data_IF_384776780812
#
_entry.id   IF_384776780812
#
_cell.length_a   1.000
_cell.length_b   1.000
_cell.length_c   1.000
_cell.angle_alpha   90.00
_cell.angle_beta   90.00
_cell.angle_gamma   90.00
#
_symmetry.space_group_name_H-M   'P 1'
#
loop_
_entity.id
_entity.type
_entity.pdbx_description
1 polymer ?
#
# COMPACT_ATOMS: atom_id res chain seq x y z
N UNK A 1 37.97 -52.92 0.22
CA UNK A 1 38.54 -51.50 0.07
C UNK A 1 36.82 -50.94 -0.52
N UNK A 2 36.02 -50.44 0.45
CA UNK A 2 34.86 -50.09 0.20
C UNK A 2 34.80 -48.42 0.16
N UNK A 3 34.42 -47.78 -1.47
CA UNK A 3 33.94 -46.77 -2.03
C UNK A 3 32.89 -45.99 -1.01
N UNK A 4 33.32 -45.32 0.04
CA UNK A 4 32.34 -44.29 0.34
C UNK A 4 31.55 -43.38 -0.13
N UNK A 5 30.57 -43.42 -1.15
CA UNK A 5 29.98 -42.36 -1.83
C UNK A 5 29.85 -41.05 -0.64
N UNK A 6 30.05 -39.93 -0.87
CA UNK A 6 29.77 -38.79 0.05
C UNK A 6 28.94 -37.94 -1.12
N UNK A 7 27.57 -38.29 -0.94
CA UNK A 7 26.49 -37.08 -1.11
C UNK A 7 26.52 -36.00 -1.00
N UNK A 8 26.47 -35.02 -1.78
CA UNK A 8 26.33 -33.47 -1.16
C UNK A 8 24.82 -33.45 -1.82
N UNK A 9 24.45 -33.00 -0.14
CA UNK A 9 23.11 -32.13 -0.53
C UNK A 9 22.76 -31.01 -0.60
N UNK A 10 22.76 -30.27 -1.98
CA UNK A 10 22.86 -28.78 -1.61
C UNK A 10 21.54 -28.41 -1.43
N UNK A 11 21.20 -27.56 -0.65
CA UNK A 11 20.21 -27.23 0.14
C UNK A 11 19.80 -26.23 -0.58
N UNK A 12 19.17 -25.58 -1.57
CA UNK A 12 18.65 -24.52 -2.23
C UNK A 12 18.39 -23.18 -1.42
N UNK A 13 18.61 -22.92 -0.11
CA UNK A 13 17.94 -22.33 0.42
C UNK A 13 16.84 -21.21 -0.26
N UNK A 14 15.83 -20.40 -0.82
CA UNK A 14 15.19 -19.94 -1.39
C UNK A 14 15.45 -18.97 0.15
N UNK A 15 15.56 -17.70 -0.10
CA UNK A 15 16.12 -16.78 0.75
C UNK A 15 14.74 -15.51 0.56
N UNK A 16 13.88 -15.69 1.20
CA UNK A 16 12.50 -15.26 1.70
C UNK A 16 13.25 -14.14 1.61
N UNK A 17 13.14 -12.74 1.23
CA UNK A 17 13.52 -10.69 1.79
C UNK A 17 12.93 -11.25 2.69
N UNK A 18 13.96 -11.36 3.73
CA UNK A 18 13.79 -10.65 5.02
C UNK A 18 13.76 -8.92 5.16
N UNK A 19 12.60 -9.35 5.91
CA UNK A 19 12.00 -7.60 6.27
C UNK A 19 13.10 -7.02 6.93
N UNK A 20 13.60 -5.88 6.24
CA UNK A 20 15.03 -5.17 7.20
C UNK A 20 14.04 -4.88 8.43
N UNK A 21 14.99 -5.29 9.42
CA UNK A 21 14.44 -5.15 11.01
C UNK A 21 13.92 -3.40 11.09
N UNK A 22 12.51 -2.75 11.78
CA UNK A 22 12.65 -1.54 11.86
C UNK A 22 13.86 -1.27 12.79
N UNK A 23 14.73 0.16 12.20
CA UNK A 23 15.39 0.98 12.40
C UNK A 23 15.26 2.23 13.47
N UNK A 24 15.25 2.04 14.77
CA UNK A 24 15.30 3.48 15.82
C UNK A 24 15.67 4.52 15.57
N UNK A 25 15.36 5.47 15.13
CA UNK A 25 15.80 6.94 15.15
C UNK A 25 15.80 7.38 16.10
N UNK A 26 17.23 7.92 16.10
CA UNK A 26 17.84 8.74 17.38
C UNK A 26 17.27 10.14 17.90
N UNK A 27 16.06 10.22 18.50
CA UNK A 27 15.14 11.57 18.61
C UNK A 27 14.96 11.68 19.57
N UNK A 28 15.43 12.17 20.80
CA UNK A 28 15.11 12.60 21.95
C UNK A 28 13.70 12.27 21.90
N UNK A 29 13.71 12.27 23.27
CA UNK A 29 12.17 12.18 23.52
C UNK A 29 11.36 13.50 23.34
N UNK A 30 11.93 14.80 24.16
CA UNK A 30 11.27 15.44 24.34
C UNK A 30 11.72 16.39 23.13
N UNK A 31 12.32 16.05 22.32
CA UNK A 31 12.20 16.72 20.78
C UNK A 31 11.38 16.60 19.80
N UNK A 32 10.72 17.42 19.50
CA UNK A 32 10.00 17.32 18.09
C UNK A 32 11.19 16.66 16.92
N UNK A 33 9.78 16.05 15.85
CA UNK A 33 10.93 15.67 14.84
C UNK A 33 9.96 15.90 13.58
N UNK A 34 10.69 16.33 12.53
CA UNK A 34 9.79 16.66 11.30
C UNK A 34 10.55 15.63 10.29
N UNK A 35 9.53 14.99 9.38
CA UNK A 35 9.93 14.28 8.30
C UNK A 35 10.00 15.07 7.33
N UNK A 36 11.23 14.96 6.74
CA UNK A 36 11.33 16.16 6.04
C UNK A 36 10.57 16.18 4.74
N UNK A 37 10.66 15.01 4.29
CA UNK A 37 9.98 14.46 2.82
C UNK A 37 8.67 15.10 3.05
N UNK A 38 7.95 15.49 4.12
CA UNK A 38 6.32 15.73 3.90
C UNK A 38 6.30 17.04 4.70
N UNK A 39 6.80 17.04 5.45
CA UNK A 39 7.12 18.51 6.29
C UNK A 39 6.11 18.07 7.78
N UNK A 40 5.50 16.63 7.91
CA UNK A 40 4.80 16.26 8.71
C UNK A 40 5.96 16.63 9.79
N UNK A 41 5.40 16.69 10.89
CA UNK A 41 5.50 17.11 12.43
C UNK A 41 5.16 15.67 13.46
N UNK A 42 6.68 15.30 14.26
CA UNK A 42 6.57 13.90 14.99
C UNK A 42 6.51 14.54 16.40
N UNK A 43 5.60 15.43 16.77
CA UNK A 43 6.09 16.21 18.00
C UNK A 43 5.85 15.26 19.39
N UNK A 44 6.93 15.87 20.49
CA UNK A 44 7.09 15.14 21.53
C UNK A 44 5.78 14.02 22.57
N UNK A 45 4.63 15.64 22.20
CA UNK A 45 3.29 15.00 22.97
C UNK A 45 2.29 15.05 21.70
N UNK A 46 1.76 14.25 21.43
CA UNK A 46 0.19 14.94 20.88
C UNK A 46 -0.85 14.74 21.96
N UNK A 47 -1.60 15.88 22.58
CA UNK A 47 -2.37 16.12 23.41
C UNK A 47 -1.95 15.45 25.07
N UNK A 48 -2.48 14.32 25.36
CA UNK A 48 -1.87 13.54 26.15
C UNK A 48 -1.21 12.14 26.18
N UNK A 49 -0.77 11.54 24.92
CA UNK A 49 -0.26 10.92 24.79
C UNK A 49 1.19 11.78 24.38
N UNK A 50 2.43 10.91 24.67
CA UNK A 50 3.73 11.16 24.58
C UNK A 50 4.06 9.89 23.75
N UNK A 51 5.24 10.52 22.69
CA UNK A 51 6.04 9.83 21.97
C UNK A 51 6.98 9.15 22.41
N UNK A 52 6.54 7.53 22.06
CA UNK A 52 8.05 6.84 22.79
C UNK A 52 8.79 6.29 21.85
N UNK A 53 9.03 6.33 20.64
CA UNK A 53 9.66 6.40 19.87
C UNK A 53 9.26 6.21 17.99
N UNK A 54 10.53 6.76 17.39
CA UNK A 54 10.24 6.84 15.71
C UNK A 54 11.18 5.74 15.25
N UNK A 55 10.24 5.00 13.98
CA UNK A 55 11.40 3.73 13.51
C UNK A 55 11.24 4.12 12.48
N UNK A 56 12.25 3.97 11.48
CA UNK A 56 12.21 3.89 9.95
C UNK A 56 12.16 2.55 9.69
N UNK A 57 11.27 1.88 8.38
CA UNK A 57 11.46 0.79 8.16
C UNK A 57 12.02 0.58 7.05
N UNK A 58 12.63 1.60 5.74
CA UNK A 58 12.86 1.65 4.71
C UNK A 58 14.10 2.38 4.50
N UNK A 59 15.09 2.92 3.96
CA UNK A 59 16.63 3.24 3.77
C UNK A 59 15.42 4.85 3.30
N UNK A 60 16.10 6.05 3.76
CA UNK A 60 15.88 7.55 3.23
C UNK A 60 14.46 7.66 3.90
N UNK A 61 13.84 7.21 5.26
CA UNK A 61 12.85 7.90 5.56
C UNK A 61 11.09 7.72 4.50
N UNK A 62 11.75 6.47 3.71
CA UNK A 62 10.34 6.48 2.95
C UNK A 62 9.41 5.47 3.63
N UNK A 63 9.59 4.95 4.55
CA UNK A 63 8.47 4.45 5.52
C UNK A 63 8.66 4.68 6.86
N UNK A 64 8.37 5.64 7.55
CA UNK A 64 8.64 5.58 9.20
C UNK A 64 7.41 5.52 10.12
N UNK A 65 7.60 5.41 11.18
CA UNK A 65 6.37 4.89 12.37
C UNK A 65 6.44 5.79 13.68
N UNK A 66 6.03 6.61 14.03
CA UNK A 66 5.96 6.73 15.62
C UNK A 66 4.79 6.76 16.25
N UNK A 67 5.39 6.06 17.52
CA UNK A 67 4.40 5.11 18.91
C UNK A 67 4.35 6.49 19.80
N UNK A 68 2.99 6.75 20.01
CA UNK A 68 2.62 7.46 21.30
C UNK A 68 1.80 7.00 22.57
N UNK A 69 2.01 7.11 23.82
CA UNK A 69 1.09 6.07 25.07
C UNK A 69 0.76 7.52 25.78
N UNK A 70 -0.47 6.97 26.18
CA UNK A 70 -0.55 7.97 27.37
C UNK A 70 -0.50 7.73 28.82
N UNK A 71 0.08 8.62 29.96
CA UNK A 71 0.75 8.39 30.75
C UNK A 71 0.41 6.68 31.89
N UNK A 72 -0.76 6.44 31.33
CA UNK A 72 -2.00 5.42 32.22
C UNK A 72 -1.40 4.28 31.38
N UNK A 73 -0.86 4.27 30.31
CA UNK A 73 -1.21 2.90 29.20
C UNK A 73 -2.06 2.63 28.82
N UNK A 74 -3.02 3.78 28.97
CA UNK A 74 -4.83 2.98 28.58
C UNK A 74 -4.96 3.06 27.03
N UNK A 75 -4.20 4.12 26.21
CA UNK A 75 -4.36 3.97 24.85
C UNK A 75 -2.74 4.39 24.21
N UNK A 76 -2.91 3.86 22.86
CA UNK A 76 -1.64 3.57 22.24
C UNK A 76 -2.20 4.36 21.15
N UNK A 77 -1.20 5.23 20.47
CA UNK A 77 -1.63 5.95 18.57
C UNK A 77 -0.36 5.86 17.96
N UNK A 78 -0.23 5.11 16.66
CA UNK A 78 0.33 4.62 15.99
C UNK A 78 -0.10 5.64 14.68
N UNK A 79 1.57 6.40 14.08
CA UNK A 79 1.25 7.13 13.08
C UNK A 79 2.45 6.52 12.46
N UNK A 80 1.67 6.25 10.78
CA UNK A 80 2.97 5.94 9.61
C UNK A 80 2.60 7.06 8.81
N UNK A 81 3.56 6.96 7.96
CA UNK A 81 4.15 8.09 6.57
C UNK A 81 5.02 7.28 6.09
N UNK A 82 4.44 7.01 4.47
CA UNK A 82 5.21 5.96 4.15
C UNK A 82 4.94 6.14 2.44
N UNK A 83 5.38 5.53 1.63
CA UNK A 83 5.32 5.32 0.00
C UNK A 83 4.52 4.20 -0.59
N UNK A 84 3.85 4.12 -1.07
CA UNK A 84 2.96 3.12 -1.85
C UNK A 84 3.14 3.09 -3.06
N UNK A 85 2.93 1.72 -3.59
CA UNK A 85 2.45 1.48 -5.33
C UNK A 85 1.67 1.56 -5.84
N UNK A 86 0.50 2.06 -4.46
CA UNK A 86 -1.02 2.37 -5.15
C UNK A 86 -1.43 3.80 -3.94
N UNK A 87 -1.60 4.31 -4.51
CA UNK A 87 -2.49 5.61 -3.63
C UNK A 87 -4.24 5.47 -3.62
N UNK A 88 -4.79 4.78 -4.06
CA UNK A 88 -6.19 4.51 -3.96
C UNK A 88 -6.16 4.41 -2.34
N UNK A 89 -6.70 4.81 -1.66
CA UNK A 89 -7.08 5.25 -0.37
C UNK A 89 -8.65 3.76 0.37
N UNK A 90 -9.76 3.86 -0.91
CA UNK A 90 -9.98 2.10 -0.59
C UNK A 90 -9.84 1.32 -0.45
N UNK A 91 -8.45 0.92 -1.49
CA UNK A 91 -8.11 0.15 -1.42
C UNK A 91 -7.27 -0.14 -0.12
N UNK A 92 -6.34 0.67 -0.03
CA UNK A 92 -5.57 0.06 1.10
C UNK A 92 -6.37 0.72 2.52
N UNK A 93 -6.94 1.48 2.85
CA UNK A 93 -7.87 1.22 3.98
C UNK A 93 -8.13 -0.22 4.18
N UNK A 94 -9.17 -0.64 3.16
CA UNK A 94 -9.63 -2.03 2.97
C UNK A 94 -8.20 -3.10 3.58
N UNK A 95 -7.27 -3.11 3.04
CA UNK A 95 -6.43 -3.99 3.46
C UNK A 95 -6.15 -3.62 4.75
N UNK A 96 -5.25 -2.44 5.28
CA UNK A 96 -5.11 -2.02 6.60
C UNK A 96 -6.29 -2.18 7.58
N UNK A 97 -7.97 -2.39 7.57
CA UNK A 97 -8.71 -2.97 8.38
C UNK A 97 -8.40 -3.92 8.71
N UNK A 98 -7.87 -5.07 7.48
CA UNK A 98 -8.07 -6.38 7.06
C UNK A 98 -6.83 -6.62 8.69
N UNK A 99 -5.54 -6.22 8.08
CA UNK A 99 -4.66 -6.52 8.86
C UNK A 99 -5.27 -6.03 10.08
N UNK A 100 -6.06 -4.79 10.52
CA UNK A 100 -6.31 -5.09 12.33
C UNK A 100 -7.01 -5.61 12.94
N UNK A 101 -8.30 -6.38 11.75
CA UNK A 101 -8.84 -7.36 12.66
C UNK A 101 -8.24 -8.97 12.65
N UNK A 102 -7.09 -9.13 12.17
CA UNK A 102 -5.91 -10.17 12.44
C UNK A 102 -4.81 -9.90 13.63
N UNK A 103 -5.38 -8.66 14.21
CA UNK A 103 -4.19 -8.97 15.35
C UNK A 103 -4.45 -9.24 16.65
N UNK A 104 -4.36 -10.33 16.91
CA UNK A 104 -4.43 -11.21 18.47
C UNK A 104 -4.23 -10.06 19.13
N UNK A 105 -2.86 -9.06 19.46
CA UNK A 105 -2.68 -8.24 20.47
C UNK A 105 -3.79 -7.26 20.94
N UNK A 106 -4.63 -7.35 19.80
CA UNK A 106 -5.57 -6.30 20.64
C UNK A 106 -7.10 -6.86 21.17
N UNK A 107 -7.02 -8.20 21.16
CA UNK A 107 -8.61 -9.07 21.22
C UNK A 107 -9.28 -9.32 20.23
N UNK A 108 -10.07 -9.79 20.12
CA UNK A 108 -11.02 -10.56 18.94
C UNK A 108 -12.19 -8.89 18.45
N UNK A 109 -11.87 -8.83 17.40
CA UNK A 109 -12.11 -7.69 16.68
C UNK A 109 -13.73 -7.86 16.34
N UNK A 110 -14.46 -6.79 16.62
CA UNK A 110 -16.16 -6.66 16.25
C UNK A 110 -16.27 -5.92 14.57
N UNK A 111 -16.02 -6.83 13.89
CA UNK A 111 -15.94 -6.46 12.32
C UNK A 111 -17.20 -5.92 11.78
N UNK A 112 -18.56 -6.78 12.65
CA UNK A 112 -19.80 -6.04 12.19
C UNK A 112 -20.30 -4.86 12.22
N UNK A 113 -19.67 -5.03 13.96
CA UNK A 113 -19.64 -3.57 14.84
C UNK A 113 -19.40 -2.73 14.31
N UNK A 114 -18.37 -2.40 13.48
CA UNK A 114 -17.33 -1.54 12.88
C UNK A 114 -18.34 -0.32 12.26
N UNK A 115 -17.70 0.64 12.53
CA UNK A 115 -17.99 1.80 12.02
C UNK A 115 -17.15 2.54 11.01
N UNK A 116 -17.76 3.20 10.10
CA UNK A 116 -17.26 3.68 8.70
C UNK A 116 -17.47 5.16 7.93
N UNK A 117 -16.94 5.99 7.86
CA UNK A 117 -16.99 7.00 7.26
C UNK A 117 -15.60 7.55 6.45
N UNK A 118 -16.32 8.59 6.04
CA UNK A 118 -14.72 9.18 4.94
C UNK A 118 -14.75 10.76 5.86
N UNK A 119 -13.75 11.19 5.39
CA UNK A 119 -13.36 12.17 5.64
C UNK A 119 -12.50 13.17 4.91
N UNK A 120 -12.04 14.94 4.94
CA UNK A 120 -11.20 15.32 3.86
C UNK A 120 -11.78 16.59 3.26
N UNK A 121 -11.21 17.64 3.62
CA UNK A 121 -11.43 19.04 2.99
C UNK A 121 -10.61 19.07 1.60
N UNK A 122 -10.60 20.90 1.54
CA UNK A 122 -9.68 20.85 0.15
C UNK A 122 -8.56 20.67 0.30
N UNK A 123 -7.92 20.53 0.67
CA UNK A 123 -6.33 20.42 0.94
C UNK A 123 -6.30 19.08 0.73
N UNK A 124 -6.79 17.66 1.49
CA UNK A 124 -6.54 16.29 0.68
C UNK A 124 -7.51 15.51 -0.39
N UNK A 125 -8.72 16.45 -0.52
CA UNK A 125 -9.82 16.27 -1.45
C UNK A 125 -10.85 16.08 -0.63
N UNK A 126 -12.11 16.34 -0.90
CA UNK A 126 -13.31 16.39 -0.01
C UNK A 126 -13.85 14.54 0.18
N UNK A 127 -13.51 13.85 1.49
CA UNK A 127 -14.33 13.14 1.69
C UNK A 127 -13.11 11.70 0.97
N UNK A 128 -11.97 12.02 0.77
CA UNK A 128 -10.90 11.05 0.11
C UNK A 128 -10.15 10.15 1.31
N UNK A 129 -10.14 10.69 2.24
CA UNK A 129 -9.56 9.69 3.72
C UNK A 129 -11.01 8.88 3.90
N UNK A 130 -10.27 7.61 4.85
CA UNK A 130 -11.27 6.90 5.73
C UNK A 130 -11.14 6.79 6.94
N UNK A 131 -12.17 6.66 7.48
CA UNK A 131 -12.09 6.73 9.36
C UNK A 131 -13.11 5.06 9.74
N UNK A 132 -12.47 4.07 10.49
CA UNK A 132 -12.67 3.19 10.79
C UNK A 132 -12.55 2.97 12.14
N UNK A 133 -13.34 2.52 12.85
CA UNK A 133 -13.36 2.28 14.36
C UNK A 133 -14.07 0.86 14.36
N UNK A 134 -14.03 0.25 15.56
CA UNK A 134 -14.20 -1.43 15.87
C UNK A 134 -14.14 -1.49 17.59
N UNK A 135 -15.49 -2.26 17.57
CA UNK A 135 -15.45 -2.83 19.18
C UNK A 135 -14.40 -3.97 19.01
N UNK A 136 -13.94 -4.08 20.56
CA UNK A 136 -12.76 -5.02 20.57
C UNK A 136 -13.40 -6.25 21.86
N UNK A 137 -13.19 -7.25 21.81
CA UNK A 137 -13.46 -7.88 23.30
C UNK A 137 -11.75 -8.61 23.74
N UNK A 138 -11.17 -7.91 24.67
CA UNK A 138 -9.94 -8.62 24.97
C UNK A 138 -9.06 -7.35 25.62
N UNK A 139 -8.11 -7.16 25.79
CA UNK A 139 -7.16 -6.10 26.43
C UNK A 139 -7.67 -4.88 26.12
N UNK A 140 -7.80 -4.38 24.81
CA UNK A 140 -8.66 -3.26 24.54
C UNK A 140 -10.12 -3.29 24.48
N UNK A 141 -10.68 -1.93 24.62
CA UNK A 141 -12.28 -1.80 24.38
C UNK A 141 -12.83 -1.09 22.86
N UNK A 142 -11.61 -0.81 22.26
CA UNK A 142 -11.94 -0.47 21.23
C UNK A 142 -10.84 0.35 20.11
N UNK A 143 -10.73 -0.13 18.60
CA UNK A 143 -9.18 0.28 18.40
C UNK A 143 -9.45 0.90 16.81
N UNK A 144 -9.60 2.29 16.24
CA UNK A 144 -9.57 3.11 15.24
C UNK A 144 -8.38 3.11 14.31
N UNK A 145 -8.85 3.23 13.07
CA UNK A 145 -7.50 3.61 11.97
C UNK A 145 -8.25 4.60 10.81
N UNK A 146 -7.44 5.67 10.84
CA UNK A 146 -7.54 6.91 9.67
C UNK A 146 -6.46 6.46 8.64
N UNK A 147 -6.58 6.67 7.54
CA UNK A 147 -5.91 6.56 6.37
C UNK A 147 -6.34 7.46 5.41
N UNK A 148 -5.04 8.14 5.05
CA UNK A 148 -5.51 9.22 3.81
C UNK A 148 -4.32 9.66 3.02
N UNK A 149 -4.71 10.43 2.03
CA UNK A 149 -3.33 10.84 0.60
C UNK A 149 -3.15 11.93 1.40
N UNK A 150 -1.78 12.23 1.33
CA UNK A 150 -0.89 13.82 1.51
C UNK A 150 0.04 13.69 0.59
N UNK A 151 0.12 14.56 -0.49
CA UNK A 151 1.06 14.57 -1.65
C UNK A 151 1.25 13.12 -2.51
N UNK A 152 2.39 12.39 -2.63
CA UNK A 152 3.04 11.23 -2.96
C UNK A 152 3.16 10.08 -1.57
N UNK A 153 2.34 10.80 -0.59
CA UNK A 153 2.43 9.70 0.76
C UNK A 153 0.97 9.24 0.78
N UNK A 154 1.31 8.04 1.67
CA UNK A 154 0.31 7.65 2.54
C UNK A 154 0.50 8.04 3.92
N UNK A 155 -0.43 8.68 5.00
CA UNK A 155 -1.04 8.91 6.26
C UNK A 155 -1.93 7.74 6.49
N UNK A 156 -0.99 6.87 7.64
CA UNK A 156 -1.83 6.20 8.51
C UNK A 156 -1.37 6.42 9.84
N UNK A 157 -3.01 6.26 10.79
CA UNK A 157 -2.88 6.34 12.20
C UNK A 157 -3.90 5.05 12.45
N UNK A 158 -3.70 4.67 13.62
CA UNK A 158 -4.28 3.82 14.28
C UNK A 158 -4.19 3.92 15.68
N UNK A 159 -5.32 4.46 16.53
CA UNK A 159 -5.82 4.49 17.98
C UNK A 159 -6.32 3.24 18.50
N UNK A 160 -5.40 2.76 19.44
CA UNK A 160 -6.02 1.78 20.12
C UNK A 160 -6.44 2.16 22.02
N UNK A 161 -7.47 1.99 22.54
CA UNK A 161 -8.31 2.30 23.74
C UNK A 161 -8.17 0.90 24.34
N UNK A 162 -8.20 1.26 25.93
CA UNK A 162 -8.65 0.11 26.57
C UNK A 162 -9.97 0.86 27.40
N UNK A 163 -9.77 1.82 27.68
CA UNK A 163 -11.58 2.55 28.29
C UNK A 163 -12.02 3.01 27.55
N UNK A 164 -12.17 3.63 26.30
CA UNK A 164 -12.97 4.44 25.16
C UNK A 164 -14.29 3.68 24.38
N UNK A 165 -15.26 3.31 23.99
CA UNK A 165 -15.84 2.67 23.29
C UNK A 165 -15.35 2.96 21.98
N UNK A 166 -16.06 2.58 20.56
CA UNK A 166 -15.70 2.58 19.41
C UNK A 166 -15.93 4.02 18.66
N UNK A 167 -17.08 4.65 18.85
CA UNK A 167 -17.69 5.61 18.86
C UNK A 167 -17.17 6.72 19.46
N UNK A 168 -16.81 7.05 20.74
CA UNK A 168 -16.02 7.89 21.38
C UNK A 168 -14.54 7.66 20.70
N UNK A 169 -13.83 6.64 20.00
CA UNK A 169 -12.40 6.72 19.87
C UNK A 169 -12.20 7.20 18.32
N UNK A 170 -13.46 7.01 17.75
CA UNK A 170 -13.59 7.49 16.33
C UNK A 170 -13.70 8.94 16.17
N UNK A 171 -14.33 9.32 17.22
CA UNK A 171 -14.55 11.03 17.38
C UNK A 171 -12.66 11.53 17.58
N UNK A 172 -12.04 11.06 18.50
CA UNK A 172 -11.15 11.20 18.71
C UNK A 172 -10.22 11.37 17.28
N UNK A 173 -10.06 10.12 16.79
CA UNK A 173 -9.27 9.91 15.67
C UNK A 173 -9.35 11.05 14.54
N UNK A 174 -10.53 11.30 14.41
CA UNK A 174 -10.98 11.82 13.39
C UNK A 174 -9.97 14.00 13.86
N UNK A 175 -10.11 13.86 15.41
CA UNK A 175 -9.48 15.28 16.09
C UNK A 175 -8.41 15.28 15.63
N UNK A 176 -7.66 13.95 15.80
CA UNK A 176 -6.40 13.32 15.73
C UNK A 176 -5.77 13.98 14.13
N UNK A 177 -6.25 13.76 13.32
CA UNK A 177 -6.11 13.38 11.58
C UNK A 177 -6.68 15.05 10.91
N UNK A 178 -7.72 15.96 11.71
CA UNK A 178 -7.26 16.75 11.18
C UNK A 178 -6.56 18.17 11.63
N UNK A 179 -5.83 17.51 12.61
CA UNK A 179 -4.84 18.31 13.07
C UNK A 179 -3.50 18.27 12.49
N UNK A 180 -3.01 17.12 11.43
CA UNK A 180 -2.12 17.44 10.82
C UNK A 180 -2.01 18.28 10.04
N UNK A 181 -0.25 18.55 9.68
CA UNK A 181 0.04 20.07 8.65
C UNK A 181 -0.13 18.69 7.21
N UNK A 182 -1.17 18.55 6.33
CA UNK A 182 -1.46 17.98 5.49
C UNK A 182 -0.68 18.47 4.03
N UNK A 183 -0.13 18.01 2.91
CA UNK A 183 0.24 18.66 1.64
C UNK A 183 -0.91 18.02 0.86
N UNK A 184 -1.57 18.88 0.36
CA UNK A 184 -2.46 18.80 -1.12
C UNK A 184 -1.96 18.13 -2.03
N UNK A 185 -2.49 16.47 -2.24
CA UNK A 185 -2.15 15.79 -3.38
C UNK A 185 -1.80 16.53 -4.56
N UNK A 186 -1.30 15.85 -5.77
CA UNK A 186 -1.11 16.67 -7.33
C UNK A 186 -2.23 16.85 -7.95
N UNK A 187 -3.05 16.19 -8.10
CA UNK A 187 -4.28 16.12 -7.88
C UNK A 187 -5.37 15.94 -7.21
N UNK A 188 -6.63 15.98 -7.61
CA UNK A 188 -7.53 15.98 -6.47
C UNK A 188 -8.11 14.53 -6.51
N UNK A 189 -7.62 13.89 -5.28
CA UNK A 189 -7.96 12.79 -4.95
C UNK A 189 -9.88 12.46 -4.98
N UNK A 190 -10.53 11.00 -5.63
CA UNK A 190 -11.45 10.68 -5.65
C UNK A 190 -11.77 10.37 -4.29
N UNK A 191 -13.58 10.93 -4.23
CA UNK A 191 -13.96 10.16 -2.82
C UNK A 191 -13.67 8.98 -2.54
N UNK A 192 -13.14 8.63 -0.86
CA UNK A 192 -13.10 7.25 -0.54
C UNK A 192 -14.83 6.66 -0.47
N UNK A 193 -14.58 5.24 -0.15
CA UNK A 193 -15.35 4.29 -0.62
C UNK A 193 -15.04 3.12 0.53
N UNK A 194 -16.44 2.75 0.84
CA UNK A 194 -15.81 1.19 1.84
C UNK A 194 -16.31 0.14 0.62
N UNK A 195 -15.25 -0.93 0.37
CA UNK A 195 -15.12 -1.37 -0.55
C UNK A 195 -16.61 -2.53 0.05
N UNK A 196 -17.14 -2.99 -0.94
CA UNK A 196 -17.50 -4.35 -0.63
C UNK A 196 -17.44 -5.43 -1.33
N UNK A 197 -18.04 -6.78 -1.37
CA UNK A 197 -17.28 -7.42 -1.49
C UNK A 197 -17.84 -8.30 -2.86
N UNK A 198 -17.03 -8.57 -3.82
CA UNK A 198 -17.28 -8.75 -5.24
C UNK A 198 -18.37 -10.24 -5.03
N UNK A 199 -19.37 -9.92 -6.23
CA UNK A 199 -20.47 -11.22 -6.27
C UNK A 199 -19.69 -12.01 -7.10
N UNK A 200 -20.33 -12.96 -7.32
CA UNK A 200 -19.83 -14.60 -7.56
C UNK A 200 -19.33 -14.38 -9.21
N UNK A 201 -18.10 -14.08 -9.04
CA UNK A 201 -17.32 -13.95 -10.25
C UNK A 201 -16.66 -15.56 -10.93
N UNK A 202 -16.64 -15.57 -11.81
CA UNK A 202 -16.46 -17.01 -12.49
C UNK A 202 -14.84 -16.92 -12.22
N UNK A 203 -13.90 -18.30 -12.19
CA UNK A 203 -12.55 -18.55 -12.30
C UNK A 203 -12.37 -18.08 -13.88
N UNK A 204 -11.43 -17.39 -13.92
CA UNK A 204 -10.96 -17.26 -15.24
C UNK A 204 -9.53 -18.30 -15.58
N UNK A 205 -9.44 -18.59 -16.93
CA UNK A 205 -9.00 -19.73 -17.42
C UNK A 205 -7.04 -19.12 -17.45
N UNK A 206 -6.51 -19.64 -17.86
CA UNK A 206 -5.38 -19.41 -18.08
C UNK A 206 -5.52 -18.13 -19.60
N UNK A 207 -4.37 -17.54 -19.44
CA UNK A 207 -4.32 -16.39 -20.85
C UNK A 207 -2.73 -16.84 -21.17
N UNK A 208 -2.23 -16.59 -22.22
CA UNK A 208 -1.19 -16.97 -22.92
C UNK A 208 -0.02 -15.92 -22.59
N UNK A 209 0.86 -16.22 -22.54
CA UNK A 209 2.20 -15.04 -22.05
C UNK A 209 2.12 -14.64 -23.47
N UNK A 210 2.48 -13.34 -22.96
CA UNK A 210 2.87 -12.60 -24.27
C UNK A 210 4.54 -12.17 -24.48
N UNK A 211 4.94 -11.85 -25.44
CA UNK A 211 7.10 -11.69 -25.25
C UNK A 211 6.25 -10.29 -25.38
N UNK A 212 7.38 -9.32 -24.80
CA UNK A 212 7.44 -7.80 -24.97
C UNK A 212 8.56 -7.30 -25.15
N UNK A 213 8.97 -6.66 -26.65
CA UNK A 213 9.78 -6.13 -27.43
C UNK A 213 10.71 -5.43 -26.05
N UNK A 214 11.89 -4.83 -26.24
CA UNK A 214 12.61 -3.85 -25.87
C UNK A 214 11.94 -2.38 -25.46
N UNK A 215 11.67 -1.87 -26.67
CA UNK A 215 10.52 -1.08 -26.72
C UNK A 215 9.53 -0.82 -25.76
N UNK A 216 8.46 -2.19 -25.45
CA UNK A 216 7.79 -2.45 -24.75
C UNK A 216 7.89 -1.30 -23.24
N UNK A 217 9.28 -2.53 -23.03
CA UNK A 217 10.01 -2.51 -21.41
C UNK A 217 10.35 -1.10 -21.29
N UNK A 218 10.92 -0.64 -22.52
CA UNK A 218 11.86 1.14 -22.00
C UNK A 218 10.12 1.82 -22.03
N UNK A 219 8.99 1.83 -22.61
CA UNK A 219 8.08 2.51 -22.57
C UNK A 219 7.20 1.84 -21.14
N UNK A 220 7.05 0.90 -20.75
CA UNK A 220 6.73 0.13 -19.44
C UNK A 220 7.29 1.12 -17.95
N UNK A 221 8.46 1.37 -18.42
CA UNK A 221 9.62 1.29 -17.09
C UNK A 221 9.48 3.26 -17.52
N UNK A 222 9.23 3.74 -18.19
CA UNK A 222 9.32 5.41 -18.36
C UNK A 222 8.32 5.87 -17.67
N UNK A 223 7.46 4.94 -18.45
CA UNK A 223 5.82 5.56 -16.92
C UNK A 223 5.92 5.43 -15.41
N UNK A 224 6.26 4.27 -15.14
CA UNK A 224 6.74 3.96 -13.83
C UNK A 224 7.38 5.26 -13.28
N UNK A 225 8.88 5.58 -13.68
CA UNK A 225 9.97 6.16 -13.52
C UNK A 225 9.14 8.14 -13.73
N UNK A 226 8.47 8.23 -14.72
CA UNK A 226 7.99 9.22 -14.50
C UNK A 226 6.40 9.65 -13.49
N UNK A 227 6.13 8.58 -13.00
CA UNK A 227 5.29 8.08 -11.93
C UNK A 227 6.08 8.85 -10.15
N UNK A 228 7.36 8.89 -10.52
CA UNK A 228 7.78 9.18 -9.29
C UNK A 228 8.36 9.99 -9.43
N UNK A 229 8.01 11.26 -10.53
CA UNK A 229 8.34 12.13 -10.70
C UNK A 229 7.36 13.23 -10.21
N UNK A 230 7.31 13.85 -8.90
CA UNK A 230 6.15 14.77 -8.00
C UNK A 230 5.86 15.90 -9.21
N UNK A 231 6.98 16.54 -9.65
CA UNK A 231 6.72 17.55 -10.70
C UNK A 231 5.77 17.20 -12.14
N UNK A 232 6.45 16.08 -12.82
CA UNK A 232 6.01 15.52 -13.64
C UNK A 232 3.92 15.42 -13.82
N UNK A 233 4.20 14.54 -12.34
CA UNK A 233 2.94 13.97 -11.94
C UNK A 233 1.69 15.51 -12.05
N UNK A 234 2.16 16.28 -11.35
CA UNK A 234 1.31 17.74 -11.61
C UNK A 234 0.65 18.06 -12.67
N UNK A 235 2.09 18.01 -14.00
CA UNK A 235 1.61 18.41 -14.83
C UNK A 235 0.62 17.67 -15.49
N UNK A 236 1.14 16.07 -15.54
CA UNK A 236 0.00 14.90 -16.15
C UNK A 236 -1.59 15.50 -15.68
N UNK A 237 -1.35 15.68 -14.47
CA UNK A 237 -3.08 15.26 -13.42
C UNK A 237 -3.36 16.83 -13.81
N UNK A 238 -2.92 17.96 -14.56
CA UNK A 238 -3.20 19.40 -14.88
C UNK A 238 -4.22 18.71 -16.92
N UNK A 239 -2.99 18.26 -17.56
CA UNK A 239 -3.49 18.10 -18.95
C UNK A 239 -4.41 17.07 -18.96
N UNK A 240 -4.56 15.78 -18.27
CA UNK A 240 -5.52 15.01 -18.20
C UNK A 240 -6.49 14.65 -17.65
N UNK A 241 -6.90 15.69 -16.92
CA UNK A 241 -8.31 16.00 -15.99
C UNK A 241 -7.94 14.52 -15.09
N UNK A 242 -8.75 14.85 -13.93
CA UNK A 242 -9.41 13.33 -13.33
C UNK A 242 -9.96 12.32 -14.42
N UNK A 243 -8.61 11.03 -14.11
CA UNK A 243 -9.21 9.68 -14.91
C UNK A 243 -10.78 8.74 -13.84
N UNK A 244 -11.55 8.52 -14.54
CA UNK A 244 -12.65 7.95 -14.01
C UNK A 244 -11.87 6.75 -13.45
N UNK A 245 -11.18 6.41 -12.18
CA UNK A 245 -10.57 5.61 -11.81
C UNK A 245 -11.79 4.18 -11.51
N UNK A 246 -11.58 3.06 -12.35
CA UNK A 246 -12.57 1.68 -12.25
C UNK A 246 -13.06 1.52 -9.96
N UNK A 247 -14.51 1.53 -9.53
CA UNK A 247 -14.46 1.22 -8.35
C UNK A 247 -14.03 -0.73 -8.25
N UNK A 248 -13.30 -0.43 -7.36
CA UNK A 248 -12.97 -2.21 -6.65
C UNK A 248 -14.10 -2.69 -6.05
N UNK A 249 -13.54 -4.04 -5.59
CA UNK A 249 -14.30 -4.48 -5.17
C UNK A 249 -13.50 -6.08 -4.54
N UNK A 250 -13.60 -6.71 -3.33
CA UNK A 250 -12.66 -7.36 -2.60
C UNK A 250 -13.20 -8.87 -2.96
N UNK A 251 -11.91 -9.29 -3.76
CA UNK A 251 -12.17 -11.18 -4.39
C UNK A 251 -12.22 -11.94 -2.88
N UNK A 252 -13.59 -13.04 -2.85
CA UNK A 252 -13.64 -13.92 -1.66
C UNK A 252 -12.37 -14.54 -1.36
N UNK A 253 -11.36 -15.07 -1.95
CA UNK A 253 -10.16 -14.99 -1.14
C UNK A 253 -9.11 -14.24 -0.97
N UNK A 254 -9.33 -13.19 -0.46
CA UNK A 254 -9.08 -11.87 0.41
C UNK A 254 -8.85 -12.35 1.90
N UNK A 255 -7.29 -12.46 1.80
CA UNK A 255 -7.55 -13.05 3.82
C UNK A 255 -6.28 -11.88 4.32
N UNK A 256 -6.11 -11.92 5.76
CA UNK A 256 -5.62 -10.77 6.21
C UNK A 256 -4.03 -11.24 5.90
N UNK A 257 -3.34 -10.09 5.27
CA UNK A 257 -2.10 -10.21 4.61
C UNK A 257 -1.93 -10.13 3.05
N UNK A 258 -3.06 -10.67 3.03
CA UNK A 258 -2.90 -10.73 1.11
C UNK A 258 -4.41 -10.71 0.71
N UNK A 259 -4.53 -9.44 0.31
CA UNK A 259 -6.37 -8.88 -0.12
C UNK A 259 -6.21 -8.81 -1.89
N UNK A 260 -7.07 -8.94 -1.77
CA UNK A 260 -7.38 -9.44 -3.37
C UNK A 260 -8.41 -9.05 -4.13
N UNK A 261 -8.61 -7.72 -5.20
CA UNK A 261 -9.03 -6.86 -6.09
C UNK A 261 -9.78 -6.86 -7.17
N UNK A 262 -10.61 -7.07 -7.40
CA UNK A 262 -11.47 -6.96 -8.93
C UNK A 262 -11.76 -5.49 -9.16
N UNK A 263 -11.88 -4.73 -10.55
CA UNK A 263 -13.09 -4.03 -11.07
C UNK A 263 -14.64 -4.57 -10.52
N UNK A 264 -14.80 -3.48 -10.24
CA UNK A 264 -16.62 -4.11 -9.70
C UNK A 264 -17.51 -4.24 -11.03
N UNK A 265 -17.24 -3.52 -12.03
CA UNK A 265 -17.83 -3.69 -12.97
C UNK A 265 -17.74 -4.42 -13.98
N UNK A 266 -16.15 -5.16 -14.41
CA UNK A 266 -15.95 -6.13 -15.29
C UNK A 266 -15.71 -7.50 -14.35
N UNK A 267 -15.39 -7.17 -13.29
CA UNK A 267 -15.32 -8.45 -12.30
C UNK A 267 -13.61 -9.40 -12.68
N UNK A 268 -12.91 -8.35 -13.73
CA UNK A 268 -11.26 -8.21 -13.91
C UNK A 268 -10.57 -8.42 -12.71
N UNK A 269 -9.37 -8.71 -12.59
CA UNK A 269 -8.85 -9.23 -11.44
C UNK A 269 -7.57 -7.74 -11.84
N UNK A 270 -7.55 -6.92 -10.70
CA UNK A 270 -6.81 -5.61 -10.78
C UNK A 270 -5.94 -5.38 -10.04
N UNK A 271 -5.74 -5.56 -9.21
CA UNK A 271 -4.71 -5.76 -7.37
C UNK A 271 -4.57 -6.58 -6.67
N UNK A 272 -3.44 -6.55 -5.95
CA UNK A 272 -3.42 -7.75 -4.63
C UNK A 272 -2.24 -6.73 -3.64
N UNK A 273 -2.97 -6.64 -2.52
CA UNK A 273 -2.30 -5.85 -1.68
C UNK A 273 -1.60 -6.72 -0.45
N UNK A 274 -0.38 -6.34 -0.38
CA UNK A 274 0.63 -7.75 0.21
C UNK A 274 0.78 -6.53 2.13
N UNK A 275 0.03 -7.24 3.15
CA UNK A 275 0.08 -6.64 4.22
C UNK A 275 -0.42 -5.10 4.16
N UNK A 276 0.03 -3.97 5.28
CA UNK A 276 -1.04 -2.85 4.84
C UNK A 276 0.31 -1.46 5.23
N UNK A 277 1.15 -2.06 4.43
CA UNK A 277 2.79 -1.07 3.92
C UNK A 277 2.76 -0.34 2.81
N UNK A 278 2.13 -0.87 1.62
CA UNK A 278 2.26 0.06 0.89
C UNK A 278 2.34 -1.03 -0.58
N UNK A 279 2.98 -2.79 -0.10
CA UNK A 279 2.78 -3.17 -1.29
C UNK A 279 2.19 -3.77 -1.89
N UNK A 280 2.03 -4.31 -3.47
CA UNK A 280 0.69 -3.48 -4.28
C UNK A 280 0.92 -4.22 -5.65
N UNK A 281 0.71 -5.67 -6.08
CA UNK A 281 0.39 -6.18 -7.71
C UNK A 281 -0.49 -5.77 -7.93
N UNK A 282 0.10 -5.11 -9.48
CA UNK A 282 -1.05 -4.58 -10.40
C UNK A 282 -0.70 -5.53 -11.91
N UNK A 283 -2.26 -5.35 -12.06
CA UNK A 283 -1.98 -6.22 -13.44
C UNK A 283 -2.69 -5.22 -14.17
N UNK A 284 -2.67 -4.78 -15.42
CA UNK A 284 -3.26 -3.79 -16.42
C UNK A 284 -2.50 -3.43 -17.73
N UNK A 285 -3.20 -3.13 -18.65
CA UNK A 285 -2.88 -2.65 -19.99
C UNK A 285 -1.87 -1.80 -20.01
N UNK A 286 -0.95 -1.60 -20.41
CA UNK A 286 0.07 -0.30 -20.90
C UNK A 286 -0.38 0.22 -21.89
N UNK A 287 -0.94 1.29 -21.57
CA UNK A 287 -1.75 1.65 -23.09
C UNK A 287 -0.65 2.83 -23.72
N UNK A 288 0.19 2.57 -24.40
CA UNK A 288 1.80 3.06 -24.68
C UNK A 288 1.41 2.43 -26.16
N UNK A 289 0.42 1.60 -26.70
CA UNK A 289 1.10 1.03 -28.46
C UNK A 289 0.91 2.10 -29.46
N UNK A 290 2.02 2.53 -29.47
CA UNK A 290 2.52 3.40 -30.90
C UNK A 290 1.72 2.61 -32.15
N UNK A 291 1.44 1.39 -32.29
CA UNK A 291 0.78 1.18 -33.33
C UNK A 291 -0.79 0.75 -32.66
N UNK A 292 -1.46 1.29 -33.25
CA UNK A 292 -2.77 1.53 -32.99
C UNK A 292 -3.61 0.38 -33.56
N UNK A 293 -2.91 -0.42 -34.39
CA UNK A 293 -3.89 -1.81 -35.07
C UNK A 293 -3.10 -3.14 -33.75
N UNK A 294 -1.95 -2.31 -32.57
CA UNK A 294 -2.04 -4.21 -31.87
C UNK A 294 -2.27 -4.02 -30.69
N UNK A 295 -3.20 -4.50 -30.12
CA UNK A 295 -3.36 -4.36 -28.51
C UNK A 295 -2.47 -4.12 -27.73
N UNK A 296 -2.43 -3.23 -26.65
CA UNK A 296 -1.47 -2.83 -25.87
C UNK A 296 -1.39 -3.96 -24.85
N UNK A 297 -0.09 -4.39 -24.26
CA UNK A 297 0.27 -5.37 -23.68
C UNK A 297 -0.20 -5.10 -22.22
N UNK A 298 -0.95 -6.09 -21.92
CA UNK A 298 -1.25 -6.36 -20.35
C UNK A 298 -0.15 -7.37 -19.23
N UNK A 299 0.32 -5.84 -18.74
CA UNK A 299 1.98 -5.83 -17.63
C UNK A 299 1.21 -6.86 -16.32
N UNK A 300 2.23 -7.06 -16.22
CA UNK A 300 2.24 -7.45 -14.04
C UNK A 300 3.36 -6.95 -13.25
N UNK A 301 3.20 -5.85 -12.68
CA UNK A 301 4.27 -5.38 -11.78
C UNK A 301 4.04 -5.34 -10.34
N UNK A 302 4.86 -5.75 -9.50
CA UNK A 302 4.65 -5.60 -8.07
C UNK A 302 5.27 -4.73 -7.52
N UNK A 303 4.83 -3.83 -6.73
CA UNK A 303 5.71 -2.11 -6.04
C UNK A 303 5.54 -1.91 -4.71
N UNK A 304 6.50 -1.30 -4.21
CA UNK A 304 6.59 -0.72 -2.90
C UNK A 304 6.72 0.77 -2.40
N UNK A 305 6.33 1.74 -3.54
CA UNK A 305 6.94 2.82 -3.82
C UNK A 305 8.16 3.48 -4.06
N UNK A 306 8.80 2.56 -3.53
CA UNK A 306 10.09 2.71 -3.90
C UNK A 306 11.06 1.81 -4.76
N UNK A 307 10.47 0.89 -5.18
CA UNK A 307 10.81 0.27 -6.51
C UNK A 307 9.47 -0.49 -6.96
N UNK A 308 9.32 -0.62 -8.43
CA UNK A 308 8.56 -1.68 -8.80
C UNK A 308 9.11 -2.74 -10.24
N UNK A 309 8.43 -3.83 -9.96
CA UNK A 309 9.46 -5.14 -10.42
C UNK A 309 8.09 -5.51 -11.50
N UNK A 310 8.88 -5.11 -12.60
CA UNK A 310 8.02 -6.23 -14.11
C UNK A 310 8.17 -7.84 -14.16
N UNK A 311 7.15 -8.10 -14.48
CA UNK A 311 7.11 -9.76 -15.00
C UNK A 311 7.06 -9.96 -16.23
N UNK A 312 6.38 -10.71 -16.64
CA UNK A 312 5.98 -11.26 -18.18
C UNK A 312 4.94 -10.60 -18.29
N UNK A 313 4.96 -10.17 -19.90
CA UNK A 313 3.30 -9.62 -20.00
C UNK A 313 2.46 -10.79 -20.55
N UNK A 314 0.99 -10.48 -21.05
CA UNK A 314 0.05 -11.22 -21.40
C UNK A 314 -0.71 -10.63 -22.32
N UNK A 315 -1.40 -11.51 -23.05
CA UNK A 315 -2.38 -11.30 -24.19
C UNK A 315 -3.84 -10.57 -23.56
N UNK A 316 -3.99 -10.82 -22.62
CA UNK A 316 -5.41 -10.02 -22.11
C UNK A 316 -4.86 -10.69 -20.21
N UNK A 317 -5.91 -10.14 -19.57
CA UNK A 317 -5.94 -10.11 -17.99
C UNK A 317 -5.92 -11.51 -17.10
N UNK A 318 -4.94 -12.20 -16.86
CA UNK A 318 -4.84 -13.16 -16.18
C UNK A 318 -5.75 -13.47 -15.13
N UNK A 319 -5.98 -14.33 -14.44
CA UNK A 319 -6.64 -15.07 -13.63
C UNK A 319 -5.52 -14.77 -12.51
N UNK A 320 -6.40 -14.69 -10.73
CA UNK A 320 -5.40 -14.46 -9.77
C UNK A 320 -4.43 -15.47 -9.45
N UNK A 321 -4.73 -16.67 -9.82
CA UNK A 321 -4.15 -18.02 -9.72
C UNK A 321 -2.43 -17.76 -10.55
N UNK A 322 -3.04 -17.42 -11.56
CA UNK A 322 -2.32 -17.07 -12.82
C UNK A 322 -0.85 -16.31 -12.02
N UNK A 323 -1.70 -14.95 -11.60
CA UNK A 323 -0.93 -13.97 -11.32
C UNK A 323 0.21 -14.42 -9.86
N UNK A 324 -0.48 -14.75 -9.21
CA UNK A 324 0.10 -15.76 -8.21
C UNK A 324 1.64 -16.39 -8.46
N UNK A 325 1.15 -17.34 -9.29
CA UNK A 325 1.95 -18.17 -9.89
C UNK A 325 3.28 -17.33 -10.07
N UNK A 326 3.12 -16.03 -11.30
CA UNK A 326 4.11 -15.62 -12.07
C UNK A 326 4.96 -15.13 -10.86
N UNK A 327 4.11 -14.43 -10.00
CA UNK A 327 4.96 -13.61 -8.96
C UNK A 327 5.73 -14.37 -7.82
N UNK A 328 5.43 -15.72 -7.61
CA UNK A 328 5.82 -16.78 -6.89
C UNK A 328 7.12 -17.64 -7.69
N UNK A 329 7.36 -17.71 -8.57
CA UNK A 329 8.33 -18.45 -9.72
C UNK A 329 8.67 -17.52 -11.12
N UNK A 330 7.81 -16.54 -11.18
CA UNK A 330 8.61 -15.76 -12.49
C UNK A 330 9.85 -14.91 -12.46
N UNK A 331 10.44 -14.35 -12.94
CA UNK A 331 11.88 -13.67 -12.95
C UNK A 331 11.26 -12.67 -13.47
N UNK A 332 11.60 -11.59 -12.72
CA UNK A 332 12.03 -10.26 -13.17
C UNK A 332 12.35 -9.74 -14.06
N UNK A 333 11.73 -9.33 -15.23
CA UNK A 333 11.96 -8.82 -16.54
C UNK A 333 13.00 -7.14 -16.69
N UNK A 334 12.54 -6.35 -15.65
CA UNK A 334 12.78 -5.15 -15.51
C UNK A 334 12.81 -4.43 -14.38
N UNK A 335 12.92 -3.32 -13.76
CA UNK A 335 12.83 -2.87 -12.48
C UNK A 335 12.60 -1.52 -12.73
N UNK A 336 12.24 -0.45 -11.68
CA UNK A 336 12.76 0.55 -11.90
C UNK A 336 12.50 1.17 -10.31
N UNK A 337 13.11 1.71 -9.54
CA UNK A 337 13.85 2.03 -8.45
C UNK A 337 14.38 3.35 -7.88
N UNK A 338 13.56 3.97 -6.90
CA UNK A 338 13.57 5.51 -6.76
C UNK A 338 14.55 5.75 -6.39
N UNK A 339 15.55 6.96 -6.58
CA UNK A 339 17.23 6.86 -5.78
C UNK A 339 16.69 8.81 -5.77
N UNK A 340 17.62 9.05 -4.76
CA UNK A 340 17.42 10.90 -4.35
C UNK A 340 17.86 11.70 -5.90
N UNK A 341 18.42 11.05 -6.45
CA UNK A 341 18.25 11.59 -8.07
C UNK A 341 17.17 11.66 -8.84
N UNK A 342 16.34 10.85 -8.94
CA UNK A 342 15.31 10.51 -9.40
C UNK A 342 15.17 8.74 -9.59
N UNK A 343 14.94 8.16 -10.82
CA UNK A 343 15.07 7.05 -10.76
C UNK A 343 15.72 6.25 -11.42
N UNK A 344 16.32 5.06 -10.83
CA UNK A 344 17.08 4.04 -11.75
C UNK A 344 16.08 2.73 -12.46
N UNK A 345 16.30 2.75 -13.81
CA UNK A 345 15.74 1.77 -14.71
C UNK A 345 16.89 0.68 -14.91
N UNK A 346 16.21 -0.40 -14.84
CA UNK A 346 17.01 -2.01 -15.28
C UNK A 346 15.72 -2.37 -15.80
N UNK A 347 16.79 -2.64 -17.35
CA UNK A 347 16.13 -3.36 -18.65
C UNK A 347 16.53 -5.17 -18.81
N UNK A 348 15.90 -5.51 -18.88
CA UNK A 348 16.50 -7.45 -19.42
C UNK A 348 17.54 -7.49 -20.47
N UNK A 349 18.60 -8.20 -20.07
CA UNK A 349 19.31 -8.04 -21.48
C UNK A 349 18.91 -8.28 -22.68
N UNK A 350 19.96 -7.56 -23.34
CA UNK A 350 19.42 -7.76 -24.63
C UNK A 350 19.86 -9.16 -25.50
N UNK A 351 18.60 -9.49 -26.35
CA UNK A 351 18.15 -11.04 -26.58
C UNK A 351 19.69 -11.40 -27.86
#
# INVERSE_FOLDING_TARGET
MSRLSFLIFITLGCATPVAAEPEPLDVXPQADWVHEPTGLNFPARIRDLARDRIVSYLADENNIGATYFTADDSEILSVYVYRAASYDVSMMADAAMAAVSSNDRLGTIDTEGALFSTFGDEAIGKDSGVLASFPVDGPYRSTALALFRSGNWLIKLRLSSKQVDAQTLDKRLALLASGLPLTPPPYSAPPAYRLADCGNVPARGQVGRRELSTTDWIIATTVISISYDESVQDQIAEKTGQRDTPRLCRDARSEPGRMFYREAESGEPSAIVFGDSGTVASVGTADISLDKKTPPPVILAIGNGMKTEFFQGFGSIPGFDQIMQVLEKGRVMASVERTPEGSAITLPPPD
#
